data_IF_301187971702
#
_entry.id   IF_301187971702
#
_cell.length_a   1.000
_cell.length_b   1.000
_cell.length_c   1.000
_cell.angle_alpha   90.00
_cell.angle_beta   90.00
_cell.angle_gamma   90.00
#
_symmetry.space_group_name_H-M   'P 1'
#
loop_
_entity.id
_entity.type
_entity.pdbx_description
1 polymer ?
#
# COMPACT_ATOMS: atom_id res chain seq x y z
N UNK A 1 -14.04 -2.56 11.29
CA UNK A 1 -13.05 -2.09 12.20
C UNK A 1 -12.73 -2.99 12.72
N UNK A 2 -11.04 -3.50 13.03
CA UNK A 2 -11.06 -4.27 14.33
C UNK A 2 -11.21 -3.65 15.62
N UNK A 3 -10.99 -4.74 16.78
CA UNK A 3 -10.67 -3.79 17.46
C UNK A 3 -9.58 -3.20 18.08
N UNK A 4 -9.89 -2.11 19.20
CA UNK A 4 -8.81 -0.58 19.43
C UNK A 4 -7.48 -1.56 20.01
N UNK A 5 -6.64 -0.78 19.69
CA UNK A 5 -5.13 -1.76 20.31
C UNK A 5 -4.50 -3.08 18.80
N UNK A 6 -5.32 -3.86 18.41
CA UNK A 6 -5.42 -4.84 17.62
C UNK A 6 -4.09 -4.54 16.56
N UNK A 7 -3.17 -5.77 16.94
CA UNK A 7 -1.80 -5.64 15.99
C UNK A 7 -1.57 -7.12 15.37
N UNK A 8 -0.95 -6.73 14.26
CA UNK A 8 -0.39 -8.04 13.88
C UNK A 8 0.22 -9.30 14.66
N UNK A 9 1.27 -10.30 14.24
CA UNK A 9 1.72 -10.70 15.03
C UNK A 9 3.44 -10.32 14.98
N UNK A 10 3.52 -9.69 14.26
CA UNK A 10 4.60 -8.79 13.96
C UNK A 10 4.87 -7.44 14.76
N UNK A 11 3.59 -7.05 15.37
CA UNK A 11 3.25 -5.75 16.02
C UNK A 11 3.18 -4.79 15.41
N UNK A 12 2.55 -5.01 14.20
CA UNK A 12 2.41 -3.59 13.57
C UNK A 12 0.21 -3.56 13.69
N UNK A 13 0.11 -2.11 13.47
CA UNK A 13 -1.21 -1.94 14.06
C UNK A 13 -1.72 -2.66 12.86
N UNK A 14 -3.17 -3.23 12.64
CA UNK A 14 -3.85 -4.23 12.37
C UNK A 14 -3.87 -3.95 10.79
N UNK A 15 -4.57 -2.86 10.76
CA UNK A 15 -5.14 -2.38 9.55
C UNK A 15 -3.95 -1.82 8.45
N UNK A 16 -2.86 -1.09 9.29
CA UNK A 16 -1.63 -0.87 8.57
C UNK A 16 -1.18 -2.23 7.84
N UNK A 17 -0.86 -2.97 8.89
CA UNK A 17 -0.08 -4.60 8.57
C UNK A 17 -0.92 -4.97 7.92
N UNK A 18 -2.14 -5.47 7.62
CA UNK A 18 -2.60 -6.21 6.62
C UNK A 18 -3.12 -5.65 5.77
N UNK A 19 -3.23 -4.26 5.70
CA UNK A 19 -3.77 -3.59 4.12
C UNK A 19 -2.61 -3.08 2.87
N UNK A 20 -1.73 -2.56 3.95
CA UNK A 20 -0.08 -1.80 3.34
C UNK A 20 0.75 -2.82 3.54
N UNK A 21 1.06 -2.87 4.77
CA UNK A 21 2.60 -3.79 4.51
C UNK A 21 2.74 -5.19 4.23
N UNK A 22 1.68 -5.85 4.37
CA UNK A 22 1.61 -7.26 3.69
C UNK A 22 1.19 -7.47 2.27
N UNK A 23 1.05 -6.50 1.76
CA UNK A 23 0.93 -6.33 0.24
C UNK A 23 1.95 -5.99 -0.76
N UNK A 24 2.61 -5.08 0.30
CA UNK A 24 3.98 -5.08 -0.02
C UNK A 24 4.87 -6.19 0.41
N UNK A 25 5.14 -6.68 1.33
CA UNK A 25 5.83 -7.62 1.37
C UNK A 25 5.69 -8.72 0.55
N UNK A 26 4.56 -9.39 -0.13
CA UNK A 26 4.12 -10.00 -1.07
C UNK A 26 4.74 -9.72 -2.20
N UNK A 27 4.13 -7.80 -2.64
CA UNK A 27 4.52 -7.42 -3.87
C UNK A 27 5.87 -7.81 -4.02
N UNK A 28 6.59 -7.13 -2.78
CA UNK A 28 8.29 -7.37 -2.92
C UNK A 28 8.84 -8.72 -3.35
N UNK A 29 8.50 -10.01 -2.63
CA UNK A 29 9.39 -11.40 -2.71
C UNK A 29 8.69 -11.80 -4.56
N UNK A 30 7.68 -11.22 -5.05
CA UNK A 30 7.48 -11.30 -6.15
C UNK A 30 7.68 -10.75 -7.37
N UNK A 31 8.36 -10.10 -7.26
CA UNK A 31 9.41 -8.77 -7.88
C UNK A 31 10.49 -10.00 -8.79
N UNK A 32 10.79 -10.48 -8.85
CA UNK A 32 12.19 -11.16 -9.59
C UNK A 32 11.00 -12.18 -10.62
N UNK A 33 10.13 -12.50 -10.06
CA UNK A 33 9.09 -13.16 -11.22
C UNK A 33 8.35 -12.45 -12.08
N UNK A 34 7.67 -10.96 -11.50
CA UNK A 34 7.15 -9.98 -12.62
C UNK A 34 8.51 -9.72 -13.61
N UNK A 35 9.24 -9.61 -13.32
CA UNK A 35 10.24 -9.37 -14.04
C UNK A 35 10.82 -10.54 -15.33
N UNK A 36 11.10 -11.60 -14.54
CA UNK A 36 11.14 -12.66 -15.53
C UNK A 36 9.58 -12.71 -16.32
N UNK A 37 8.71 -12.46 -15.95
CA UNK A 37 7.01 -12.60 -16.79
C UNK A 37 7.63 -11.54 -17.87
N UNK A 38 8.16 -9.80 -17.41
CA UNK A 38 7.76 -9.34 -18.87
C UNK A 38 8.63 -9.40 -20.12
N UNK A 39 9.43 -10.81 -20.18
CA UNK A 39 10.24 -11.32 -20.62
C UNK A 39 9.66 -12.00 -21.53
N UNK A 40 8.31 -12.54 -21.14
CA UNK A 40 7.64 -13.59 -22.04
C UNK A 40 6.40 -13.38 -22.54
N UNK A 41 6.01 -12.40 -21.68
CA UNK A 41 4.04 -11.55 -21.76
C UNK A 41 4.34 -10.29 -23.04
N UNK A 42 3.30 -10.47 -23.48
CA UNK A 42 3.06 -9.20 -24.36
C UNK A 42 3.19 -7.65 -23.20
N UNK A 43 4.05 -6.75 -24.64
CA UNK A 43 4.27 -5.56 -23.93
C UNK A 43 3.18 -4.53 -23.15
N UNK A 44 3.68 -4.35 -22.27
CA UNK A 44 2.55 -3.15 -21.15
C UNK A 44 1.31 -3.88 -20.59
N UNK A 45 1.62 -5.62 -20.23
CA UNK A 45 0.52 -6.35 -19.56
C UNK A 45 0.52 -6.62 -18.31
N UNK A 46 2.26 -6.77 -17.85
CA UNK A 46 2.63 -7.48 -16.62
C UNK A 46 2.78 -6.05 -15.78
N UNK A 47 1.51 -6.04 -14.54
CA UNK A 47 0.79 -4.98 -13.61
C UNK A 47 1.13 -5.43 -12.13
N UNK A 48 1.19 -4.71 -11.10
CA UNK A 48 0.72 -4.46 -9.87
C UNK A 48 -0.15 -3.40 -9.75
N UNK A 49 -1.14 -4.14 -9.11
CA UNK A 49 -2.38 -2.90 -8.72
C UNK A 49 -2.64 -3.18 -7.48
N UNK A 50 -2.45 -1.61 -6.59
CA UNK A 50 -2.45 -1.20 -5.70
C UNK A 50 -4.15 -0.73 -5.07
N UNK A 51 -4.61 -1.59 -4.62
CA UNK A 51 -6.28 -1.09 -4.20
C UNK A 51 -6.30 -0.04 -2.70
N UNK A 52 -6.67 0.94 -3.31
CA UNK A 52 -6.97 2.09 -2.38
C UNK A 52 -8.33 2.05 -1.75
N UNK A 53 -8.63 3.29 -1.21
CA UNK A 53 -10.09 4.01 -1.13
C UNK A 53 -10.56 5.02 -1.16
N UNK A 54 -11.71 5.92 -0.85
CA UNK A 54 -12.09 6.62 -1.48
C UNK A 54 -10.68 8.37 -0.22
N UNK A 55 -9.56 8.66 -1.35
CA UNK A 55 -8.84 8.76 -0.21
C UNK A 55 -9.31 10.02 0.35
N UNK A 56 -10.61 10.81 0.01
CA UNK A 56 -10.78 12.50 0.11
C UNK A 56 -11.67 12.51 1.47
N UNK A 57 -11.75 11.44 2.12
CA UNK A 57 -12.59 11.18 3.35
C UNK A 57 -11.65 10.41 4.58
N UNK A 58 -11.79 11.07 5.23
CA UNK A 58 -10.71 10.60 6.78
C UNK A 58 -9.22 10.26 6.25
N UNK A 59 -8.74 10.62 5.33
CA UNK A 59 -7.18 10.60 5.26
C UNK A 59 -6.76 11.94 5.80
N UNK A 60 -5.55 11.33 7.01
CA UNK A 60 -5.23 12.78 7.79
C UNK A 60 -4.34 13.52 6.61
N UNK A 61 -4.19 14.85 6.83
CA UNK A 61 -3.42 15.90 5.93
C UNK A 61 -2.35 15.37 5.71
N UNK A 62 -1.20 15.22 4.90
CA UNK A 62 -0.05 14.58 3.97
C UNK A 62 -0.49 13.47 4.25
N UNK A 63 -1.33 12.80 3.91
CA UNK A 63 -1.44 10.77 3.73
C UNK A 63 -1.23 10.24 4.84
N UNK A 64 0.15 10.43 5.72
CA UNK A 64 0.01 9.55 6.54
C UNK A 64 0.58 10.54 8.42
N UNK A 65 -0.11 10.16 9.45
CA UNK A 65 0.75 10.83 10.12
C UNK A 65 1.87 9.98 10.55
N UNK A 66 2.95 10.84 11.00
CA UNK A 66 4.57 9.76 11.09
C UNK A 66 4.92 10.11 12.79
N UNK A 67 5.68 8.87 12.96
CA UNK A 67 6.30 8.91 14.13
C UNK A 67 7.74 9.52 14.14
N UNK A 68 7.83 10.77 13.96
CA UNK A 68 9.34 10.60 13.85
C UNK A 68 10.32 10.24 14.96
N UNK A 69 10.47 9.55 15.99
CA UNK A 69 11.24 9.11 16.62
C UNK A 69 11.51 7.22 16.76
N UNK A 70 9.56 7.00 16.64
CA UNK A 70 10.02 5.47 15.86
C UNK A 70 10.01 4.95 14.81
N UNK A 71 10.07 5.91 13.42
CA UNK A 71 10.15 5.89 12.10
C UNK A 71 9.00 5.11 12.23
N UNK A 72 8.16 5.17 12.12
CA UNK A 72 6.65 4.27 11.39
C UNK A 72 5.67 5.37 11.57
N UNK A 73 4.47 4.44 10.70
CA UNK A 73 3.05 5.51 10.91
C UNK A 73 2.67 5.39 12.01
N UNK A 74 2.37 6.56 12.84
CA UNK A 74 1.54 6.82 13.85
C UNK A 74 0.09 6.19 14.24
N UNK A 75 -0.15 4.94 15.27
CA UNK A 75 -1.12 4.66 15.59
C UNK A 75 -1.98 5.78 16.43
N UNK A 76 -3.04 6.53 15.67
CA UNK A 76 -3.90 7.54 15.59
C UNK A 76 -5.07 6.71 16.91
N UNK A 77 -6.16 7.74 17.13
CA UNK A 77 -7.20 7.20 18.24
C UNK A 77 -8.08 7.16 17.31
N UNK A 78 -8.52 7.28 16.25
CA UNK A 78 -9.48 7.54 15.01
C UNK A 78 -9.04 5.92 14.77
N UNK A 79 -9.46 4.85 14.67
CA UNK A 79 -9.40 3.91 13.54
C UNK A 79 -9.86 3.97 11.92
N UNK A 80 -10.39 4.98 12.13
CA UNK A 80 -11.44 5.09 10.65
C UNK A 80 -9.99 6.04 9.96
N UNK A 81 -9.31 6.71 10.69
CA UNK A 81 -8.09 7.42 9.97
C UNK A 81 -6.40 6.99 10.14
N UNK A 82 -6.73 5.51 11.03
CA UNK A 82 -5.69 4.45 10.97
C UNK A 82 -6.31 3.38 9.59
N UNK A 83 -6.96 3.58 8.94
CA UNK A 83 -7.80 2.71 7.86
C UNK A 83 -7.16 3.40 6.97
N UNK A 84 -7.51 4.68 7.02
CA UNK A 84 -7.23 5.34 5.61
C UNK A 84 -5.77 5.95 5.55
N UNK A 85 -5.12 6.01 6.64
CA UNK A 85 -3.75 5.88 6.60
C UNK A 85 -3.14 4.90 5.76
N UNK A 86 -3.79 2.92 6.11
CA UNK A 86 -3.13 2.38 5.39
C UNK A 86 -3.43 2.40 3.65
N UNK A 87 -4.60 2.99 3.40
CA UNK A 87 -4.87 3.08 1.96
C UNK A 87 -4.35 4.53 1.52
N UNK A 88 -3.83 5.25 2.13
CA UNK A 88 -2.92 6.38 0.88
C UNK A 88 -1.27 5.64 1.35
N UNK A 89 -1.03 4.83 1.79
CA UNK A 89 0.00 3.83 1.67
C UNK A 89 0.33 3.09 0.97
N UNK A 90 -0.82 2.64 0.32
CA UNK A 90 -1.36 1.73 -0.73
C UNK A 90 -0.49 2.88 -2.29
N UNK A 91 -1.19 4.03 -2.25
CA UNK A 91 -0.97 5.05 -3.30
C UNK A 91 0.31 5.53 -2.88
N UNK A 92 0.95 5.33 -2.30
CA UNK A 92 2.50 5.63 -2.12
C UNK A 92 3.19 4.62 -2.51
N UNK A 93 3.01 3.12 -1.87
CA UNK A 93 3.36 1.96 -2.84
C UNK A 93 3.34 1.51 -4.32
N UNK A 94 2.53 1.94 -4.56
CA UNK A 94 2.10 2.22 -6.02
C UNK A 94 3.41 2.99 -6.66
N UNK A 95 3.21 4.35 -6.21
CA UNK A 95 4.31 5.71 -6.96
C UNK A 95 5.54 4.65 -6.72
N UNK A 96 6.07 4.45 -6.04
CA UNK A 96 7.62 3.86 -5.60
C UNK A 96 7.64 2.99 -6.72
N UNK A 97 6.79 2.10 -6.45
CA UNK A 97 6.82 0.80 -7.40
C UNK A 97 7.02 1.23 -8.51
N UNK A 98 6.35 1.65 -9.06
CA UNK A 98 6.63 2.33 -10.54
C UNK A 98 7.78 3.15 -10.74
N UNK A 99 8.37 3.57 -10.08
CA UNK A 99 9.57 4.46 -10.32
C UNK A 99 10.65 3.39 -10.41
N UNK A 100 10.59 2.21 -9.70
CA UNK A 100 11.58 1.01 -9.51
C UNK A 100 11.52 0.06 -10.57
N UNK A 101 10.34 -0.44 -10.70
CA UNK A 101 10.31 -1.47 -11.55
C UNK A 101 9.67 -0.71 -13.14
N UNK A 102 9.44 0.39 -12.95
CA UNK A 102 8.76 0.73 -14.65
C UNK A 102 9.73 0.73 -15.55
N UNK A 103 11.15 0.94 -15.61
CA UNK A 103 12.12 0.41 -16.35
C UNK A 103 12.51 -1.06 -16.86
N UNK A 104 11.36 -2.04 -15.71
CA UNK A 104 11.87 -3.45 -16.38
C UNK A 104 10.71 -3.56 -16.89
N UNK A 105 9.56 -2.89 -17.55
CA UNK A 105 8.50 -3.04 -18.09
C UNK A 105 6.85 -3.63 -17.28
N UNK A 106 7.23 -3.34 -15.56
CA UNK A 106 5.89 -3.60 -14.97
C UNK A 106 5.16 -2.39 -14.71
N UNK A 107 3.81 -2.38 -14.98
CA UNK A 107 2.91 -1.46 -14.89
C UNK A 107 2.89 -1.37 -13.49
N UNK A 108 2.60 -0.36 -12.66
CA UNK A 108 2.17 -0.17 -11.10
C UNK A 108 1.24 1.12 -11.47
N UNK A 109 0.06 0.26 -10.65
CA UNK A 109 -1.46 1.23 -10.59
C UNK A 109 -1.86 1.61 -8.70
N UNK A 110 -2.50 2.46 -8.47
CA UNK A 110 -3.66 2.23 -7.80
C UNK A 110 -5.02 2.45 -8.02
N UNK A 111 -5.72 1.62 -7.87
CA UNK A 111 -7.38 2.31 -8.03
C UNK A 111 -8.02 2.33 -6.80
N UNK A 112 -8.58 3.13 -6.91
CA UNK A 112 -9.45 4.34 -6.22
C UNK A 112 -11.44 3.80 -6.28
N UNK A 113 -11.74 2.99 -5.69
CA UNK A 113 -13.03 2.39 -6.40
C UNK A 113 -14.10 3.66 -5.65
N UNK A 114 -14.80 4.05 -6.74
CA UNK A 114 -15.78 4.79 -5.97
C UNK A 114 -17.36 3.97 -6.54
N UNK A 115 -18.56 4.68 -5.63
CA UNK A 115 -19.76 4.22 -6.12
C UNK A 115 -19.85 5.11 -7.19
N UNK A 116 -19.56 4.73 -8.56
CA UNK A 116 -20.56 5.71 -9.87
C UNK A 116 -19.76 4.23 -10.84
#
# INVERSE_FOLDING_TARGET
MPPEGSKTEQGHELQMGTNCLGGYLMSRLLEELLVKTTVVADEGTVRVVWLASTLQMGTPKGGLVWDEVKKEPKVVKDQMENYMMSKAGNLLLAHETSQRLGSQGIISVVSLPSWE
#
